data_IF_119687457669
#
_entry.id   IF_119687457669
#
_cell.length_a   1.000
_cell.length_b   1.000
_cell.length_c   1.000
_cell.angle_alpha   90.00
_cell.angle_beta   90.00
_cell.angle_gamma   90.00
#
_symmetry.space_group_name_H-M   'P 1'
#
loop_
_entity.id
_entity.type
_entity.pdbx_description
1 polymer ?
#
# COMPACT_ATOMS: atom_id res chain seq x y z
N UNK A 1 -35.85 -10.98 16.17
CA UNK A 1 -35.13 -9.47 15.52
C UNK A 1 -33.91 -9.27 15.50
N UNK A 2 -33.58 -9.30 14.43
CA UNK A 2 -31.87 -9.50 13.84
C UNK A 2 -31.53 -7.99 13.84
N UNK A 3 -30.39 -7.96 14.37
CA UNK A 3 -29.62 -6.30 14.36
C UNK A 3 -28.50 -6.43 12.64
N UNK A 4 -29.23 -5.82 11.58
CA UNK A 4 -28.50 -4.77 10.81
C UNK A 4 -27.29 -4.15 11.19
N UNK A 5 -25.94 -4.91 11.35
CA UNK A 5 -24.94 -4.16 11.22
C UNK A 5 -24.01 -3.69 10.47
N UNK A 6 -24.81 -1.91 9.96
CA UNK A 6 -24.29 -1.21 9.17
C UNK A 6 -22.84 -0.81 9.09
N UNK A 7 -22.20 -1.57 7.93
CA UNK A 7 -21.04 -0.95 7.94
C UNK A 7 -20.98 0.52 6.83
N UNK A 8 -20.18 1.46 7.92
CA UNK A 8 -20.02 2.94 7.08
C UNK A 8 -18.59 3.34 7.09
N UNK A 9 -17.70 2.87 6.02
CA UNK A 9 -16.71 3.69 5.48
C UNK A 9 -16.95 4.82 5.25
N UNK A 10 -16.28 6.06 5.99
CA UNK A 10 -16.64 7.58 5.42
C UNK A 10 -15.87 8.14 5.10
N UNK A 11 -16.47 8.55 3.98
CA UNK A 11 -15.60 9.53 3.14
C UNK A 11 -15.20 10.90 3.92
N UNK A 12 -14.08 10.81 3.64
CA UNK A 12 -13.58 12.57 4.48
C UNK A 12 -13.51 13.54 3.17
N UNK A 13 -14.48 14.14 3.24
CA UNK A 13 -14.13 15.25 1.98
C UNK A 13 -13.69 16.40 2.87
N UNK A 14 -12.14 16.80 1.78
CA UNK A 14 -11.20 17.95 2.56
C UNK A 14 -11.48 19.16 1.83
N UNK A 15 -12.78 19.83 2.53
CA UNK A 15 -12.73 21.31 1.94
C UNK A 15 -11.49 22.19 2.19
N UNK A 16 -10.85 22.57 1.35
CA UNK A 16 -9.62 23.48 1.38
C UNK A 16 -10.03 24.67 1.11
N UNK A 17 -10.40 25.54 2.18
CA UNK A 17 -11.20 27.22 2.18
C UNK A 17 -9.24 27.75 1.74
N UNK A 18 -9.31 28.34 0.84
CA UNK A 18 -8.77 29.32 0.35
C UNK A 18 -8.62 30.72 1.39
N UNK A 19 -7.84 31.13 1.94
CA UNK A 19 -8.07 32.72 3.18
C UNK A 19 -6.40 32.70 2.58
N UNK A 20 -6.79 34.25 1.97
CA UNK A 20 -5.50 34.95 1.40
C UNK A 20 -5.07 36.16 2.74
N UNK A 21 -3.93 36.20 2.83
CA UNK A 21 -3.75 37.59 3.55
C UNK A 21 -2.39 38.14 2.72
N UNK A 22 -2.59 39.26 2.13
CA UNK A 22 -1.79 40.63 1.57
C UNK A 22 -2.04 40.99 2.87
N UNK A 23 -0.81 41.19 3.81
CA UNK A 23 0.06 42.92 4.19
C UNK A 23 1.42 42.78 3.57
N UNK A 24 1.69 42.91 2.51
CA UNK A 24 3.02 44.01 2.52
C UNK A 24 2.91 45.34 3.33
N UNK A 25 4.47 45.03 4.08
CA UNK A 25 4.71 46.08 4.88
C UNK A 25 6.10 46.12 5.14
N UNK A 26 7.29 46.78 4.05
CA UNK A 26 8.36 47.53 3.96
C UNK A 26 8.47 48.14 5.31
N UNK A 27 9.65 48.55 5.98
CA UNK A 27 11.00 49.84 6.32
C UNK A 27 12.05 48.78 6.63
N UNK A 28 12.73 49.50 6.51
CA UNK A 28 14.57 49.38 6.33
C UNK A 28 14.75 48.93 8.03
N UNK A 29 16.02 47.84 7.71
CA UNK A 29 16.65 47.70 8.72
C UNK A 29 18.21 47.74 8.07
N UNK A 30 18.90 48.56 8.68
CA UNK A 30 20.56 48.92 8.65
C UNK A 30 21.26 47.43 9.11
N UNK A 31 22.43 47.42 8.59
CA UNK A 31 23.48 47.07 8.74
C UNK A 31 23.72 45.87 9.94
N UNK A 32 24.68 44.59 9.24
CA UNK A 32 25.07 43.60 10.29
C UNK A 32 25.32 42.31 9.13
N UNK A 33 26.60 42.54 9.56
CA UNK A 33 27.32 41.59 8.34
C UNK A 33 27.64 40.55 9.78
N UNK A 34 26.96 39.29 8.89
CA UNK A 34 27.29 37.97 9.59
C UNK A 34 27.36 36.94 8.44
N UNK A 35 28.36 35.83 8.54
CA UNK A 35 28.39 35.08 7.29
C UNK A 35 26.96 34.11 7.70
N UNK A 36 26.01 34.03 6.69
CA UNK A 36 25.21 33.15 6.85
C UNK A 36 25.67 31.34 6.54
N UNK A 37 25.17 30.79 7.34
CA UNK A 37 25.15 29.21 6.81
C UNK A 37 24.63 28.97 5.83
N UNK A 38 25.17 28.54 4.59
CA UNK A 38 24.44 27.75 3.61
C UNK A 38 23.33 26.89 3.82
N UNK A 39 22.51 26.93 4.13
CA UNK A 39 21.16 26.26 4.29
C UNK A 39 20.75 26.13 2.76
N UNK A 40 21.89 25.11 2.22
CA UNK A 40 21.72 24.17 0.88
C UNK A 40 22.62 23.09 0.47
N UNK A 41 22.75 22.88 2.01
CA UNK A 41 23.30 21.25 2.04
C UNK A 41 22.95 20.45 3.37
N UNK A 42 21.71 20.51 3.66
CA UNK A 42 20.94 19.95 4.01
C UNK A 42 19.35 18.92 4.13
N UNK A 43 18.98 19.74 2.69
CA UNK A 43 17.76 19.14 2.01
C UNK A 43 17.74 18.31 1.14
N UNK A 44 18.95 17.68 0.59
CA UNK A 44 19.14 16.98 -0.75
C UNK A 44 19.77 15.26 0.00
N UNK A 45 19.88 15.21 1.17
CA UNK A 45 19.89 14.22 1.76
C UNK A 45 18.95 13.10 2.80
N UNK A 46 17.46 13.60 2.18
CA UNK A 46 15.98 12.61 2.25
C UNK A 46 15.16 12.45 0.98
N UNK A 47 15.88 12.12 -0.20
CA UNK A 47 15.17 11.45 -1.23
C UNK A 47 15.90 9.82 -0.66
N UNK A 48 15.42 9.29 -0.35
CA UNK A 48 15.69 8.07 -0.08
C UNK A 48 15.52 7.20 -1.70
N UNK A 49 16.90 7.13 -2.20
CA UNK A 49 17.27 6.42 -3.24
C UNK A 49 17.08 5.04 -3.12
N UNK A 50 16.50 4.51 -1.48
CA UNK A 50 16.63 3.22 -1.02
C UNK A 50 15.10 2.98 -2.38
N UNK A 51 15.19 1.97 -3.10
CA UNK A 51 14.30 1.50 -3.92
C UNK A 51 13.32 0.23 -2.88
N UNK A 52 14.11 -0.15 -1.93
CA UNK A 52 13.99 -1.14 -0.72
C UNK A 52 13.44 -0.37 0.13
N UNK A 53 12.39 -0.99 0.84
CA UNK A 53 11.52 -0.62 1.75
C UNK A 53 11.65 -2.00 2.67
N UNK A 54 11.94 -1.34 4.41
CA UNK A 54 11.63 -3.17 5.20
C UNK A 54 11.11 -2.35 6.61
N UNK A 55 9.92 -3.11 6.96
CA UNK A 55 9.39 -3.28 8.28
C UNK A 55 9.65 -4.48 8.79
N UNK A 56 10.32 -4.43 10.14
CA UNK A 56 10.92 -6.01 10.01
C UNK A 56 10.19 -6.16 11.90
N UNK A 57 9.08 -5.25 12.24
CA UNK A 57 8.10 -5.52 13.32
C UNK A 57 7.06 -6.48 12.09
N UNK A 58 6.57 -6.00 11.71
CA UNK A 58 5.23 -6.70 10.35
C UNK A 58 5.87 -7.75 9.70
N UNK A 59 7.35 -7.80 9.24
CA UNK A 59 7.84 -8.94 8.55
C UNK A 59 7.47 -8.81 7.18
N UNK A 60 7.84 -7.55 6.80
CA UNK A 60 8.08 -7.16 4.96
C UNK A 60 8.74 -6.58 4.42
N UNK A 61 9.12 -6.69 3.08
CA UNK A 61 9.93 -5.67 2.54
C UNK A 61 9.19 -5.38 1.12
N UNK A 62 9.38 -4.20 0.52
CA UNK A 62 8.90 -3.84 -0.71
C UNK A 62 10.67 -3.48 -1.24
N UNK A 63 10.41 -3.88 -2.77
CA UNK A 63 11.43 -3.45 -3.81
C UNK A 63 10.76 -2.76 -4.82
N UNK A 64 10.69 -1.19 -5.01
CA UNK A 64 9.91 -0.87 -5.76
C UNK A 64 10.31 -0.82 -6.93
N UNK A 65 9.58 -1.37 -8.43
CA UNK A 65 10.53 -1.26 -8.96
C UNK A 65 11.05 -0.36 -10.19
N UNK A 66 10.21 1.00 -9.81
CA UNK A 66 10.82 2.11 -10.52
C UNK A 66 10.60 3.59 -9.32
N UNK A 67 11.06 4.72 -9.43
CA UNK A 67 10.85 5.58 -8.45
C UNK A 67 9.57 6.47 -8.73
N UNK A 68 8.96 5.87 -9.86
CA UNK A 68 7.28 6.49 -9.88
C UNK A 68 6.52 6.30 -8.43
N UNK A 69 6.67 5.34 -8.13
CA UNK A 69 5.86 5.13 -7.09
C UNK A 69 6.29 5.86 -5.61
N UNK A 70 5.26 6.67 -5.35
CA UNK A 70 5.62 7.30 -4.22
C UNK A 70 5.20 6.19 -2.66
N UNK A 71 6.05 5.99 -1.63
CA UNK A 71 5.61 5.55 -0.97
C UNK A 71 5.09 6.15 0.49
N UNK A 72 4.54 6.13 0.87
CA UNK A 72 3.14 6.61 2.19
C UNK A 72 3.26 5.71 3.43
N UNK A 73 4.05 5.33 4.50
CA UNK A 73 4.13 5.09 5.85
C UNK A 73 2.33 5.43 6.32
N UNK A 74 2.06 4.56 6.82
CA UNK A 74 0.85 4.45 7.78
C UNK A 74 1.03 3.70 9.39
N UNK A 75 -0.40 4.46 10.34
CA UNK A 75 0.08 3.51 11.50
C UNK A 75 -1.09 3.14 11.70
N UNK A 76 -2.01 2.85 10.64
CA UNK A 76 -3.83 2.31 10.54
C UNK A 76 -3.60 0.90 10.84
N UNK A 77 -5.09 0.84 11.65
CA UNK A 77 -5.36 -0.32 11.77
C UNK A 77 -6.67 -0.38 12.12
N UNK A 78 -6.98 -1.77 11.52
CA UNK A 78 -8.57 -1.54 11.77
C UNK A 78 -9.19 -2.28 13.02
N UNK A 79 -10.15 -2.31 13.36
CA UNK A 79 -10.54 -3.39 14.87
C UNK A 79 -10.22 -4.81 14.70
N UNK A 80 -10.63 -5.29 13.22
CA UNK A 80 -10.26 -7.09 12.83
C UNK A 80 -8.63 -7.06 13.16
N UNK A 81 -7.60 -6.03 13.49
CA UNK A 81 -6.49 -6.38 13.96
C UNK A 81 -5.71 -6.39 12.74
N UNK A 82 -6.36 -6.05 11.07
CA UNK A 82 -5.55 -5.76 9.87
C UNK A 82 -4.81 -4.73 10.23
N UNK A 83 -3.57 -4.52 10.05
CA UNK A 83 -2.47 -3.11 9.80
C UNK A 83 -2.90 -2.53 8.33
N UNK A 84 -2.47 -1.52 8.01
CA UNK A 84 -2.55 -0.81 6.43
C UNK A 84 -0.67 -0.28 6.91
N UNK A 85 0.39 -1.08 6.75
CA UNK A 85 1.34 -0.25 7.23
C UNK A 85 1.99 0.68 6.40
N UNK A 86 1.36 0.28 4.89
CA UNK A 86 2.14 1.14 3.63
C UNK A 86 0.81 1.76 2.53
N UNK A 87 1.17 2.61 1.58
CA UNK A 87 0.04 2.68 0.74
C UNK A 87 1.35 4.14 -0.60
N UNK A 88 1.44 2.82 -1.79
CA UNK A 88 1.77 3.11 -2.61
C UNK A 88 0.99 3.93 -3.52
N UNK A 89 1.13 5.01 -3.94
CA UNK A 89 1.15 5.64 -5.21
C UNK A 89 1.71 6.12 -6.46
N UNK A 90 1.19 5.82 -7.70
CA UNK A 90 2.01 6.06 -8.55
C UNK A 90 1.93 7.65 -9.47
N UNK A 91 2.81 8.45 -9.25
CA UNK A 91 2.57 9.74 -9.40
C UNK A 91 2.19 9.98 -10.76
N UNK A 92 1.77 9.42 -11.38
CA UNK A 92 1.34 10.27 -12.86
C UNK A 92 -0.17 9.36 -13.08
N UNK A 93 -0.49 8.08 -12.96
CA UNK A 93 -1.60 7.81 -13.24
C UNK A 93 -2.83 7.56 -12.24
N UNK A 94 -2.48 7.88 -11.40
CA UNK A 94 -3.50 7.61 -9.68
C UNK A 94 -3.32 6.68 -9.41
N UNK A 95 -2.67 5.29 -10.28
CA UNK A 95 -2.85 3.99 -9.76
C UNK A 95 -2.15 3.77 -7.94
N UNK A 96 -2.94 2.61 -7.18
CA UNK A 96 -2.76 2.65 -5.96
C UNK A 96 -1.90 1.20 -5.72
N UNK A 97 -1.24 0.91 -4.32
CA UNK A 97 -1.07 -0.23 -4.10
C UNK A 97 -1.24 -0.11 -2.44
N UNK A 98 -2.30 -0.79 -2.03
CA UNK A 98 -2.14 -0.43 -0.42
C UNK A 98 -2.10 -1.51 0.04
N UNK A 99 -0.47 -1.69 1.01
CA UNK A 99 -0.76 -3.13 1.56
C UNK A 99 -1.13 -3.44 2.83
N UNK A 100 -1.45 -4.63 2.98
CA UNK A 100 -2.03 -4.93 4.35
C UNK A 100 -1.25 -6.44 4.89
N UNK A 101 -1.13 -6.18 6.02
CA UNK A 101 -0.95 -6.96 6.97
C UNK A 101 -2.15 -7.76 7.93
N UNK A 102 -2.27 -8.61 8.08
CA UNK A 102 -3.42 -9.33 8.98
C UNK A 102 -2.75 -10.99 9.57
N UNK A 103 -3.62 -11.28 10.86
CA UNK A 103 -3.37 -12.52 11.36
C UNK A 103 -3.11 -14.04 10.60
N UNK A 104 -2.61 -14.69 10.52
CA UNK A 104 -2.96 -15.49 9.62
C UNK A 104 -3.80 -16.49 10.20
N UNK A 105 -5.17 -16.31 10.77
CA UNK A 105 -6.24 -17.17 11.34
C UNK A 105 -6.67 -17.64 10.03
N UNK A 106 -6.36 -17.23 8.99
CA UNK A 106 -7.05 -17.84 7.60
C UNK A 106 -5.72 -18.34 6.30
N UNK A 107 -6.08 -19.51 5.52
CA UNK A 107 -5.18 -19.20 4.31
C UNK A 107 -5.27 -18.10 3.44
N UNK A 108 -3.81 -17.83 2.59
CA UNK A 108 -4.22 -16.91 1.43
C UNK A 108 -5.28 -17.17 0.59
N UNK A 109 -5.78 -18.61 0.46
CA UNK A 109 -6.89 -19.46 -0.48
C UNK A 109 -7.99 -18.32 0.33
N UNK A 110 -8.66 -18.79 1.70
CA UNK A 110 -9.98 -18.52 2.44
C UNK A 110 -9.37 -17.31 2.31
N UNK A 111 -8.53 -16.14 2.58
CA UNK A 111 -8.98 -15.13 2.67
C UNK A 111 -9.19 -14.22 0.87
N UNK A 112 -8.49 -14.84 0.31
CA UNK A 112 -9.08 -14.26 -0.94
C UNK A 112 -10.30 -14.38 -1.35
N UNK A 113 -11.09 -15.82 -1.25
CA UNK A 113 -12.30 -16.70 -1.34
C UNK A 113 -13.19 -15.49 -0.48
N UNK A 114 -12.97 -15.31 0.71
CA UNK A 114 -13.64 -14.97 1.08
C UNK A 114 -13.92 -12.88 1.04
N UNK A 115 -12.30 -12.44 0.41
CA UNK A 115 -12.65 -10.84 -0.41
C UNK A 115 -13.46 -10.87 -1.01
N UNK A 116 -13.30 -11.95 -2.31
CA UNK A 116 -14.08 -11.89 -3.35
C UNK A 116 -15.82 -11.73 -3.21
N UNK A 117 -15.75 -13.07 -2.39
CA UNK A 117 -17.59 -13.22 -2.19
C UNK A 117 -18.02 -11.82 -1.62
N UNK A 118 -17.64 -11.26 -0.26
CA UNK A 118 -17.67 -10.01 0.04
C UNK A 118 -17.79 -8.69 -0.87
N UNK A 119 -16.86 -8.55 -2.21
CA UNK A 119 -16.92 -7.88 -3.31
C UNK A 119 -17.97 -8.40 -4.23
N UNK A 120 -18.36 -9.22 -4.05
CA UNK A 120 -19.51 -9.83 -5.19
C UNK A 120 -21.08 -9.31 -4.81
N UNK A 121 -20.82 -8.74 -3.20
CA UNK A 121 -21.95 -8.28 -2.26
C UNK A 121 -22.57 -7.06 -2.55
N UNK A 122 -21.16 -6.42 -3.19
CA UNK A 122 -21.78 -5.14 -3.20
C UNK A 122 -21.71 -4.61 -4.49
N UNK A 123 -22.89 -3.50 -4.92
CA UNK A 123 -23.24 -3.11 -6.24
C UNK A 123 -21.96 -2.36 -7.34
N UNK A 124 -21.79 -2.71 -8.40
CA UNK A 124 -20.82 -2.06 -9.20
C UNK A 124 -19.60 -2.99 -8.88
N UNK A 125 -19.19 -3.77 -8.21
CA UNK A 125 -18.15 -4.53 -8.40
C UNK A 125 -18.13 -6.22 -9.11
N UNK A 126 -17.24 -6.16 -10.13
CA UNK A 126 -17.30 -7.78 -10.59
C UNK A 126 -15.81 -8.14 -10.06
N UNK A 127 -15.75 -9.05 -10.58
CA UNK A 127 -14.55 -9.87 -9.96
C UNK A 127 -14.47 -11.43 -10.76
N UNK A 128 -12.33 -12.13 -10.70
CA UNK A 128 -12.55 -13.17 -11.45
C UNK A 128 -12.95 -14.12 -10.24
N UNK A 129 -12.95 -15.45 -10.18
CA UNK A 129 -12.44 -16.45 -8.91
C UNK A 129 -10.97 -16.32 -8.49
N UNK A 130 -10.55 -16.14 -7.36
CA UNK A 130 -9.43 -16.69 -6.93
C UNK A 130 -8.44 -17.62 -7.77
N UNK A 131 -7.09 -17.83 -7.64
CA UNK A 131 -6.31 -18.55 -8.70
C UNK A 131 -5.15 -18.28 -8.48
N UNK A 132 -4.42 -19.21 -8.21
CA UNK A 132 -2.75 -19.37 -7.99
C UNK A 132 -2.36 -18.05 -8.55
N UNK A 133 -1.09 -17.67 -8.02
CA UNK A 133 -0.42 -16.62 -8.87
C UNK A 133 1.31 -16.82 -8.38
N UNK A 134 2.35 -16.20 -9.34
CA UNK A 134 3.65 -16.69 -9.62
C UNK A 134 3.99 -15.69 -8.51
N UNK A 135 3.89 -15.56 -7.05
CA UNK A 135 4.45 -14.72 -6.04
C UNK A 135 4.78 -15.90 -5.36
N UNK A 136 4.56 -17.12 -5.09
CA UNK A 136 4.91 -17.88 -4.06
C UNK A 136 4.08 -18.97 -4.47
N UNK A 137 4.53 -20.29 -4.28
CA UNK A 137 2.98 -21.77 -4.59
C UNK A 137 1.94 -21.71 -3.58
N UNK A 138 1.77 -20.64 -2.37
CA UNK A 138 0.93 -20.30 -1.62
C UNK A 138 -0.15 -18.73 -1.86
N UNK A 139 0.43 -18.78 -3.22
CA UNK A 139 0.02 -17.00 -3.42
C UNK A 139 -1.39 -17.28 -4.07
N UNK A 140 -2.55 -16.59 -3.89
CA UNK A 140 -3.45 -16.04 -4.66
C UNK A 140 -3.69 -14.91 -5.14
N UNK A 141 -4.45 -14.61 -5.88
CA UNK A 141 -5.21 -13.27 -6.45
C UNK A 141 -6.30 -13.58 -7.21
N UNK A 142 -6.98 -12.37 -7.03
CA UNK A 142 -8.03 -12.42 -8.60
C UNK A 142 -7.98 -10.79 -9.00
N UNK A 143 -8.57 -10.53 -9.55
CA UNK A 143 -8.95 -9.04 -10.31
C UNK A 143 -10.30 -8.85 -10.07
N UNK A 144 -10.56 -7.82 -10.21
CA UNK A 144 -11.28 -6.88 -10.01
C UNK A 144 -12.01 -5.77 -10.51
N UNK A 145 -13.32 -5.14 -11.00
CA UNK A 145 -13.59 -4.04 -11.68
C UNK A 145 -14.73 -3.40 -10.97
N UNK A 146 -14.80 -1.77 -10.70
CA UNK A 146 -15.87 -1.12 -10.28
C UNK A 146 -16.50 -0.31 -11.24
N UNK A 147 -17.65 -0.08 -11.57
CA UNK A 147 -18.19 0.06 -12.61
C UNK A 147 -17.30 -0.02 -13.70
N UNK A 148 -17.13 1.34 -14.53
CA UNK A 148 -16.31 0.99 -16.19
C UNK A 148 -15.00 2.04 -15.71
N UNK A 149 -14.96 2.40 -14.28
CA UNK A 149 -14.03 3.51 -14.10
C UNK A 149 -12.45 2.92 -13.53
N UNK A 150 -13.06 1.66 -12.70
CA UNK A 150 -11.29 1.40 -11.86
C UNK A 150 -11.49 -0.28 -12.33
N UNK A 151 -9.97 -0.35 -12.48
CA UNK A 151 -9.47 -1.65 -12.70
C UNK A 151 -8.98 -1.74 -11.02
N UNK A 152 -8.87 -3.05 -10.48
CA UNK A 152 -8.23 -3.55 -9.25
C UNK A 152 -7.57 -5.28 -9.33
N UNK A 153 -6.91 -5.23 -8.60
CA UNK A 153 -6.22 -6.84 -8.53
C UNK A 153 -5.59 -6.81 -7.27
N UNK A 154 -6.24 -8.19 -6.36
CA UNK A 154 -5.54 -7.92 -4.99
C UNK A 154 -5.08 -9.44 -5.47
N UNK A 155 -3.99 -9.57 -4.30
CA UNK A 155 -3.03 -10.55 -4.64
C UNK A 155 -2.33 -10.76 -2.77
N UNK A 156 -3.02 -11.85 -1.98
CA UNK A 156 -2.41 -12.77 -1.22
C UNK A 156 -1.80 -13.71 -0.80
N UNK A 157 -0.79 -13.48 0.06
CA UNK A 157 0.08 -14.59 0.15
C UNK A 157 0.54 -15.09 1.57
N UNK A 158 1.22 -15.82 2.08
CA UNK A 158 2.15 -16.07 3.48
C UNK A 158 3.05 -14.95 3.94
N UNK A 159 2.78 -14.10 5.00
CA UNK A 159 3.98 -13.61 5.27
C UNK A 159 5.05 -14.16 6.35
N UNK A 160 6.07 -13.35 7.18
CA UNK A 160 6.26 -13.84 8.42
C UNK A 160 5.35 -15.37 8.55
N UNK A 161 5.89 -15.80 9.51
CA UNK A 161 4.92 -16.78 10.47
C UNK A 161 3.69 -16.34 11.26
N UNK A 162 2.59 -16.81 11.24
CA UNK A 162 1.50 -16.31 12.08
C UNK A 162 0.77 -14.77 11.20
N UNK A 163 1.35 -14.70 9.97
CA UNK A 163 1.01 -13.28 8.93
C UNK A 163 0.41 -13.63 7.61
N UNK A 164 -0.53 -12.96 7.14
CA UNK A 164 -0.85 -12.94 5.85
C UNK A 164 -0.01 -11.44 5.31
N UNK A 165 0.06 -10.79 4.16
CA UNK A 165 0.74 -9.69 3.09
C UNK A 165 -1.13 -9.74 1.93
N UNK A 166 -1.40 -8.82 2.25
CA UNK A 166 -2.75 -8.79 1.42
C UNK A 166 -2.12 -7.57 0.22
N UNK A 167 -2.06 -7.49 -1.01
CA UNK A 167 -1.82 -6.21 -1.65
C UNK A 167 -3.15 -5.94 -2.23
N UNK A 168 -3.66 -4.57 -2.13
CA UNK A 168 -4.61 -4.30 -2.99
C UNK A 168 -4.44 -3.17 -4.10
N UNK A 169 -4.49 -3.25 -5.07
CA UNK A 169 -3.91 -2.24 -6.19
C UNK A 169 -5.48 -2.02 -7.00
N UNK A 170 -5.41 -0.63 -7.28
CA UNK A 170 -6.59 -0.07 -8.26
C UNK A 170 -5.59 0.90 -9.53
N UNK A 171 -6.16 1.13 -10.38
CA UNK A 171 -5.54 1.87 -11.34
C UNK A 171 -6.78 2.21 -11.94
N UNK A 172 -7.01 3.70 -12.78
CA UNK A 172 -8.18 3.85 -13.60
C UNK A 172 -7.94 3.19 -15.04
N UNK A 173 -9.44 2.85 -15.39
CA UNK A 173 -9.83 1.93 -16.52
C UNK A 173 -8.68 2.70 -17.82
N UNK A 174 -8.55 3.76 -17.58
CA UNK A 174 -8.11 4.37 -19.20
C UNK A 174 -6.35 4.82 -19.06
N UNK A 175 -5.78 3.91 -17.76
CA UNK A 175 -4.45 4.05 -17.72
C UNK A 175 -3.54 3.66 -18.83
N UNK A 176 -2.60 4.00 -19.01
CA UNK A 176 -1.99 3.97 -19.89
C UNK A 176 -1.20 2.28 -19.80
N UNK A 177 -0.82 1.23 -20.78
CA UNK A 177 -0.95 -0.31 -20.88
C UNK A 177 0.20 -0.66 -19.73
N UNK A 178 0.76 0.73 -19.74
CA UNK A 178 2.83 0.21 -18.78
C UNK A 178 2.59 0.48 -17.35
N UNK A 179 1.16 0.81 -16.99
CA UNK A 179 0.57 1.05 -15.68
C UNK A 179 0.26 -0.34 -14.92
N UNK A 180 -0.71 -1.26 -15.32
CA UNK A 180 -1.13 -2.30 -15.08
C UNK A 180 0.19 -3.66 -14.92
N UNK A 181 0.92 -3.48 -15.82
CA UNK A 181 2.62 -3.70 -15.63
C UNK A 181 3.19 -3.55 -14.75
N UNK A 182 3.63 -2.32 -14.62
CA UNK A 182 4.45 -1.71 -12.82
C UNK A 182 3.29 -2.24 -11.83
N UNK A 183 1.75 -1.66 -11.65
CA UNK A 183 1.67 -2.51 -10.45
C UNK A 183 2.28 -3.98 -10.35
N UNK A 184 1.81 -4.62 -11.32
CA UNK A 184 2.22 -6.45 -11.27
C UNK A 184 3.47 -6.56 -10.91
N UNK A 185 4.74 -5.67 -11.42
CA UNK A 185 6.15 -5.69 -11.01
C UNK A 185 6.54 -5.16 -9.39
N UNK A 186 5.33 -3.76 -8.87
CA UNK A 186 5.09 -3.66 -7.72
C UNK A 186 4.90 -4.81 -6.64
N UNK A 187 3.98 -5.88 -7.16
CA UNK A 187 3.20 -6.29 -6.31
C UNK A 187 4.22 -7.72 -6.13
N UNK A 188 4.90 -8.30 -7.32
CA UNK A 188 6.14 -9.25 -7.13
C UNK A 188 7.40 -8.78 -6.63
N UNK A 189 7.51 -7.22 -5.89
CA UNK A 189 7.99 -6.34 -5.40
C UNK A 189 8.12 -6.47 -4.04
N UNK A 190 6.86 -6.84 -3.16
CA UNK A 190 6.29 -7.32 -2.05
C UNK A 190 6.92 -8.50 -1.62
N UNK A 191 8.03 -8.72 -0.70
CA UNK A 191 8.30 -9.75 0.30
C UNK A 191 8.06 -10.19 1.20
N UNK A 192 7.37 -11.47 2.25
CA UNK A 192 8.19 -11.54 3.58
C UNK A 192 9.22 -11.58 3.42
N UNK A 193 9.58 -10.78 5.01
CA UNK A 193 11.45 -11.13 5.40
C UNK A 193 11.28 -12.30 5.69
N UNK A 194 12.91 -13.00 5.20
CA UNK A 194 13.17 -14.33 5.31
C UNK A 194 13.27 -14.54 7.23
N UNK A 195 12.64 -14.76 7.68
CA UNK A 195 12.41 -15.02 9.47
C UNK A 195 13.70 -15.75 9.53
N UNK A 196 14.82 -16.15 10.49
CA UNK A 196 16.03 -16.86 11.03
C UNK A 196 15.62 -18.10 10.18
N UNK A 197 16.94 -18.68 8.77
CA UNK A 197 17.03 -20.10 8.41
C UNK A 197 16.90 -21.08 9.26
N UNK A 198 16.63 -20.81 11.28
CA UNK A 198 16.89 -22.10 11.68
C UNK A 198 16.17 -22.99 11.98
N UNK A 199 14.81 -22.64 12.04
CA UNK A 199 13.93 -23.19 12.52
C UNK A 199 13.94 -24.92 11.17
N UNK A 200 14.66 -25.31 10.10
CA UNK A 200 14.43 -26.18 9.56
C UNK A 200 15.80 -27.10 10.22
N UNK A 201 16.35 -27.45 11.55
CA UNK A 201 17.08 -28.56 11.83
C UNK A 201 15.88 -29.90 12.01
N UNK A 202 16.21 -30.62 10.46
CA UNK A 202 15.82 -32.32 10.95
C UNK A 202 15.95 -32.28 12.22
N UNK A 203 15.21 -33.58 12.61
CA UNK A 203 15.97 -34.26 14.08
C UNK A 203 16.22 -35.02 13.35
N UNK A 204 17.63 -35.55 13.44
CA UNK A 204 18.46 -36.52 13.33
C UNK A 204 17.96 -37.39 14.43
N UNK A 205 17.53 -38.57 13.63
CA UNK A 205 16.95 -40.04 14.73
C UNK A 205 18.82 -41.03 14.82
#
# INVERSE_FOLDING_TARGET
MGAMRKWVWGLLALTTACSGARQAVTHEGTGGSGPAPSVEAASEDRRSTTRRYVDEDLGFEIIRPTADWQLDETNERTPEGLAIPVILRHNVSGAQVVLQVAPAVASPTQFAERLTEGLRQHPGFTTTDPAPIALSDTAVGFDFQVGDGVHGKVAVREGIPGRVLMMLATWPAQAAADVPQSVDALIQGVRPLAGPATAWKVPQR
#
